data_IF_996306622932
#
_entry.id   IF_996306622932
#
_cell.length_a   1.000
_cell.length_b   1.000
_cell.length_c   1.000
_cell.angle_alpha   90.00
_cell.angle_beta   90.00
_cell.angle_gamma   90.00
#
_symmetry.space_group_name_H-M   'P 1'
#
loop_
_entity.id
_entity.type
_entity.pdbx_description
1 polymer ?
#
# COMPACT_ATOMS: atom_id res chain seq x y z
N UNK A 1 11.46 49.94 -37.08
CA UNK A 1 10.47 50.12 -36.00
C UNK A 1 10.40 48.51 -35.25
N UNK A 2 11.92 47.95 -34.71
CA UNK A 2 11.86 46.78 -34.20
C UNK A 2 12.20 46.52 -33.32
N UNK A 3 12.18 47.45 -32.00
CA UNK A 3 13.46 47.57 -31.13
C UNK A 3 12.39 47.46 -29.68
N UNK A 4 11.23 46.84 -29.48
CA UNK A 4 10.05 46.95 -28.19
C UNK A 4 10.07 45.23 -27.77
N UNK A 5 10.18 44.36 -28.47
CA UNK A 5 10.06 42.89 -28.32
C UNK A 5 10.82 42.54 -27.77
N UNK A 6 12.13 42.90 -26.87
CA UNK A 6 12.94 42.15 -25.78
C UNK A 6 12.88 42.35 -24.55
N UNK A 7 11.99 42.80 -24.10
CA UNK A 7 11.60 42.72 -22.35
C UNK A 7 10.13 41.75 -22.78
N UNK A 8 10.43 40.98 -22.34
CA UNK A 8 9.21 39.54 -21.26
C UNK A 8 8.54 40.75 -20.77
N UNK A 9 7.23 40.78 -20.79
CA UNK A 9 6.00 41.54 -19.99
C UNK A 9 5.95 40.32 -18.65
N UNK A 10 5.60 40.60 -17.05
CA UNK A 10 5.44 39.73 -16.52
C UNK A 10 3.98 38.99 -16.85
N UNK A 11 3.81 38.68 -17.60
CA UNK A 11 2.48 38.05 -17.98
C UNK A 11 3.68 37.55 -18.99
N UNK A 12 4.35 37.29 -19.62
CA UNK A 12 5.39 36.31 -20.12
C UNK A 12 5.71 35.13 -19.55
N UNK A 13 6.54 35.89 -18.45
CA UNK A 13 7.50 35.41 -17.45
C UNK A 13 6.26 34.22 -16.63
N UNK A 14 4.96 34.71 -16.44
CA UNK A 14 3.52 33.58 -15.61
C UNK A 14 4.05 32.77 -16.88
N UNK A 15 3.52 32.77 -18.12
CA UNK A 15 3.26 31.89 -18.44
C UNK A 15 4.05 30.55 -19.31
N UNK A 16 5.60 31.25 -19.35
CA UNK A 16 6.80 30.23 -19.13
C UNK A 16 7.03 29.56 -18.28
N UNK A 17 6.46 30.22 -16.82
CA UNK A 17 6.61 29.43 -15.60
C UNK A 17 5.83 28.42 -16.00
N UNK A 18 4.99 28.61 -15.89
CA UNK A 18 3.40 27.38 -16.20
C UNK A 18 4.32 26.30 -17.06
N UNK A 19 4.64 26.76 -18.03
CA UNK A 19 4.61 25.37 -18.96
C UNK A 19 6.41 24.75 -18.88
N UNK A 20 6.82 25.59 -17.95
CA UNK A 20 8.24 24.85 -17.46
C UNK A 20 7.96 24.09 -16.16
N UNK A 21 6.85 24.27 -15.01
CA UNK A 21 6.32 23.50 -14.59
C UNK A 21 5.48 22.41 -14.35
N UNK A 22 4.97 22.69 -15.76
CA UNK A 22 4.27 21.22 -16.40
C UNK A 22 5.34 20.62 -16.84
N UNK A 23 6.34 20.84 -17.67
CA UNK A 23 7.42 19.59 -18.24
C UNK A 23 8.15 19.21 -16.72
N UNK A 24 8.43 20.04 -15.79
CA UNK A 24 8.85 19.40 -14.49
C UNK A 24 7.77 18.60 -14.10
N UNK A 25 6.65 18.31 -14.28
CA UNK A 25 5.47 17.70 -13.70
C UNK A 25 5.48 15.89 -14.36
N UNK A 26 5.54 16.12 -15.34
CA UNK A 26 5.79 14.93 -15.82
C UNK A 26 7.41 13.79 -15.96
N UNK A 27 7.91 14.41 -15.42
CA UNK A 27 9.60 13.87 -14.35
C UNK A 27 8.68 12.88 -13.16
N UNK A 28 7.99 13.78 -12.78
CA UNK A 28 7.58 13.41 -11.31
C UNK A 28 6.39 11.64 -11.54
N UNK A 29 6.86 10.70 -10.65
CA UNK A 29 6.01 9.76 -10.68
C UNK A 29 4.97 9.65 -9.39
N UNK A 30 5.71 10.24 -8.28
CA UNK A 30 4.55 10.60 -7.43
C UNK A 30 3.04 11.08 -7.48
N UNK A 31 2.44 10.62 -7.57
CA UNK A 31 1.32 11.26 -8.21
C UNK A 31 0.81 12.31 -7.05
N UNK A 32 0.69 12.48 -5.89
CA UNK A 32 0.89 13.65 -5.24
C UNK A 32 1.62 15.01 -5.49
N UNK A 33 3.10 14.95 -5.93
CA UNK A 33 3.44 15.76 -6.31
C UNK A 33 3.46 16.35 -7.40
N UNK A 34 2.58 15.43 -8.52
CA UNK A 34 2.19 15.47 -10.15
C UNK A 34 1.01 16.62 -10.01
N UNK A 35 -0.19 16.37 -9.11
CA UNK A 35 -1.22 16.86 -8.71
C UNK A 35 -1.10 18.12 -7.98
N UNK A 36 -0.10 18.40 -7.40
CA UNK A 36 0.19 19.93 -6.57
C UNK A 36 0.87 20.62 -7.92
N UNK A 37 1.86 20.26 -8.62
CA UNK A 37 2.46 21.06 -9.73
C UNK A 37 1.31 21.38 -10.63
N UNK A 38 -0.05 20.76 -11.02
CA UNK A 38 -0.61 20.56 -12.06
C UNK A 38 -1.64 21.79 -11.34
N UNK A 39 -1.96 21.99 -10.19
CA UNK A 39 -2.35 23.02 -9.48
C UNK A 39 -1.55 24.46 -9.85
N UNK A 40 -0.48 24.34 -9.57
CA UNK A 40 0.87 25.37 -9.19
C UNK A 40 0.36 26.00 -10.92
N UNK A 41 0.25 25.05 -11.55
CA UNK A 41 0.72 25.68 -13.36
C UNK A 41 -0.78 25.78 -13.41
N UNK A 42 -1.64 25.41 -13.15
CA UNK A 42 -3.03 25.97 -14.04
C UNK A 42 -3.66 27.13 -13.44
N UNK A 43 -2.96 27.60 -12.00
CA UNK A 43 -3.04 28.75 -11.02
C UNK A 43 -2.45 29.66 -12.14
N UNK A 44 -0.86 29.64 -12.15
CA UNK A 44 -0.60 30.96 -13.42
C UNK A 44 -1.24 30.93 -14.66
N UNK A 45 -1.62 29.74 -15.59
CA UNK A 45 -2.14 30.11 -17.08
C UNK A 45 -3.47 30.51 -16.88
N UNK A 46 -4.16 30.21 -15.90
CA UNK A 46 -5.15 30.91 -15.10
C UNK A 46 -5.26 32.78 -15.16
N UNK A 47 -4.09 33.21 -14.54
CA UNK A 47 -3.35 34.03 -14.28
C UNK A 47 -3.10 35.28 -15.35
N UNK A 48 -2.48 34.23 -16.46
CA UNK A 48 -1.85 34.90 -17.93
C UNK A 48 -3.16 35.26 -18.33
N UNK A 49 -4.28 34.40 -18.40
CA UNK A 49 -5.50 34.42 -19.28
C UNK A 49 -5.98 35.87 -19.01
N UNK A 50 -6.37 36.09 -17.56
CA UNK A 50 -6.98 37.17 -17.30
C UNK A 50 -6.24 38.54 -17.31
N UNK A 51 -5.25 38.44 -16.99
CA UNK A 51 -3.99 39.54 -17.39
C UNK A 51 -3.03 40.11 -18.58
N UNK A 52 -3.08 38.53 -19.39
CA UNK A 52 -2.21 38.50 -20.41
C UNK A 52 -2.96 38.94 -21.81
N UNK A 53 -4.65 39.26 -21.62
CA UNK A 53 -5.16 39.55 -23.22
C UNK A 53 -6.11 40.89 -22.76
N UNK A 54 -6.55 41.52 -23.37
CA UNK A 54 -7.86 42.78 -23.09
C UNK A 54 -8.58 42.33 -24.44
N UNK A 55 -9.48 41.81 -24.30
CA UNK A 55 -10.77 41.39 -22.95
C UNK A 55 -10.29 40.28 -22.61
N UNK A 56 -10.16 40.09 -21.06
CA UNK A 56 -9.63 38.34 -20.68
C UNK A 56 -10.12 37.58 -21.16
N UNK A 57 -9.48 36.29 -21.87
CA UNK A 57 -9.83 34.90 -21.95
C UNK A 57 -10.99 34.27 -21.35
N UNK A 58 -12.14 34.50 -21.23
CA UNK A 58 -12.95 34.20 -20.09
C UNK A 58 -13.63 32.51 -20.39
N UNK A 59 -12.98 31.75 -21.41
CA UNK A 59 -13.23 30.19 -21.86
C UNK A 59 -12.03 29.49 -21.26
N UNK A 60 -10.91 30.42 -21.22
CA UNK A 60 -9.70 29.59 -20.54
C UNK A 60 -9.67 29.60 -19.11
N UNK A 61 -10.21 31.04 -18.53
CA UNK A 61 -10.24 30.93 -17.15
C UNK A 61 -11.54 29.74 -16.92
N UNK A 62 -12.52 29.64 -17.29
CA UNK A 62 -13.22 28.47 -16.89
C UNK A 62 -12.98 27.08 -17.11
N UNK A 63 -11.96 26.44 -17.97
CA UNK A 63 -11.39 25.71 -18.15
C UNK A 63 -10.56 25.64 -16.95
N UNK A 64 -9.25 26.47 -17.07
CA UNK A 64 -8.26 26.59 -15.80
C UNK A 64 -9.20 26.03 -14.21
N UNK A 65 -10.23 26.77 -13.89
CA UNK A 65 -10.91 26.37 -13.11
C UNK A 65 -11.56 25.43 -12.50
N UNK A 66 -12.05 24.59 -13.60
CA UNK A 66 -12.09 23.07 -13.91
C UNK A 66 -11.06 21.60 -13.56
N UNK A 67 -10.09 22.15 -14.37
CA UNK A 67 -9.30 21.33 -14.42
C UNK A 67 -8.46 21.33 -12.87
N UNK A 68 -8.49 23.34 -12.27
CA UNK A 68 -8.10 23.02 -10.55
C UNK A 68 -8.71 21.89 -9.57
N UNK A 69 -10.11 22.33 -9.97
CA UNK A 69 -11.36 21.91 -9.14
C UNK A 69 -11.10 20.36 -9.47
N UNK A 70 -10.91 19.63 -10.32
CA UNK A 70 -10.93 18.08 -10.67
C UNK A 70 -9.15 17.89 -9.17
N UNK A 71 -8.53 18.18 -9.92
CA UNK A 71 -7.03 18.45 -9.38
C UNK A 71 -6.84 18.33 -7.85
N UNK A 72 -7.26 19.49 -7.21
CA UNK A 72 -7.72 19.62 -5.96
C UNK A 72 -8.86 18.55 -5.33
N UNK A 73 -9.61 17.96 -6.09
CA UNK A 73 -10.39 16.81 -5.43
C UNK A 73 -9.39 15.56 -5.36
N UNK A 74 -8.90 15.20 -6.10
CA UNK A 74 -8.01 14.26 -6.06
C UNK A 74 -6.63 14.59 -5.10
N UNK A 75 -5.96 15.04 -5.11
CA UNK A 75 -4.88 15.79 -3.85
C UNK A 75 -5.83 15.14 -2.57
N UNK A 76 -6.92 15.91 -2.43
CA UNK A 76 -7.90 15.48 -1.01
C UNK A 76 -8.12 14.14 -0.95
N UNK A 77 -8.32 13.54 -1.66
CA UNK A 77 -8.68 12.13 -1.77
C UNK A 77 -7.05 11.52 -1.22
N UNK A 78 -6.37 11.77 -1.96
CA UNK A 78 -5.33 11.24 -1.80
C UNK A 78 -4.22 11.39 -0.67
N UNK A 79 -4.78 12.49 -0.32
CA UNK A 79 -4.31 13.22 1.10
C UNK A 79 -5.32 12.14 2.52
N UNK A 80 -6.50 12.28 2.14
CA UNK A 80 -7.34 12.04 3.01
C UNK A 80 -6.91 9.93 3.41
N UNK A 81 -6.57 9.57 2.51
CA UNK A 81 -5.87 8.06 2.05
C UNK A 81 -4.65 8.04 3.48
N UNK A 82 -4.11 8.88 3.11
CA UNK A 82 -2.39 9.24 3.70
C UNK A 82 -3.01 9.45 5.74
N UNK A 83 -3.77 10.27 5.57
CA UNK A 83 -3.82 11.12 7.13
C UNK A 83 -4.56 9.55 7.55
N UNK A 84 -5.42 9.13 6.89
CA UNK A 84 -6.85 7.94 7.50
C UNK A 84 -5.58 6.59 8.23
N UNK A 85 -4.44 6.92 7.96
CA UNK A 85 -2.96 5.29 8.34
C UNK A 85 -3.27 6.15 10.03
N UNK A 86 -4.09 5.47 10.84
CA UNK A 86 -3.59 5.66 12.55
C UNK A 86 -3.63 4.09 12.70
N UNK A 87 -2.04 3.37 12.62
CA UNK A 87 -2.62 1.96 13.55
C UNK A 87 -1.52 2.22 14.73
N UNK A 88 -2.43 0.92 15.39
CA UNK A 88 -2.33 0.62 16.82
C UNK A 88 -1.02 0.15 17.01
N UNK A 89 -0.36 0.23 18.45
CA UNK A 89 0.85 -0.24 18.26
C UNK A 89 2.09 -1.81 18.13
N UNK A 90 0.33 -2.24 18.14
CA UNK A 90 0.55 -3.87 17.46
C UNK A 90 0.81 -3.76 15.89
N UNK A 91 0.29 -2.93 15.35
CA UNK A 91 -0.18 -2.61 13.65
C UNK A 91 1.59 -2.30 13.70
N UNK A 92 2.14 -0.94 13.98
CA UNK A 92 3.21 -0.64 14.28
C UNK A 92 4.66 -1.42 14.36
N UNK A 93 4.16 -2.06 15.23
CA UNK A 93 5.47 -3.24 15.45
C UNK A 93 5.55 -4.39 14.21
N UNK A 94 4.42 -4.92 13.94
CA UNK A 94 3.99 -5.87 12.37
C UNK A 94 4.70 -4.79 11.40
N UNK A 95 4.32 -3.97 10.95
CA UNK A 95 4.66 -2.87 9.83
C UNK A 95 6.36 -2.84 10.14
N UNK A 96 7.09 -2.55 11.28
CA UNK A 96 8.43 -1.79 11.39
C UNK A 96 9.21 -3.46 11.00
N UNK A 97 8.80 -4.69 11.52
CA UNK A 97 9.17 -5.73 11.73
C UNK A 97 9.16 -5.91 10.16
N UNK A 98 7.96 -6.54 9.72
CA UNK A 98 8.01 -7.27 8.25
C UNK A 98 7.39 -6.07 6.81
N UNK A 99 6.84 -5.85 7.40
CA UNK A 99 6.60 -4.68 6.22
C UNK A 99 6.51 -3.41 5.74
N UNK A 100 7.71 -2.93 6.55
CA UNK A 100 8.52 -2.17 6.03
C UNK A 100 8.68 -1.84 3.91
N UNK A 101 8.90 -2.51 3.78
CA UNK A 101 8.87 -2.24 2.35
C UNK A 101 7.52 -1.93 1.33
N UNK A 102 6.59 -1.92 2.19
CA UNK A 102 5.02 -1.66 1.93
C UNK A 102 5.17 0.41 1.97
N UNK A 103 4.23 0.76 1.86
CA UNK A 103 3.87 2.00 2.32
C UNK A 103 2.95 2.32 2.86
N UNK A 104 2.91 3.44 3.95
CA UNK A 104 2.00 2.88 5.35
C UNK A 104 0.27 2.64 4.49
N UNK A 105 -0.18 3.57 3.23
CA UNK A 105 -1.47 3.00 2.28
C UNK A 105 -1.68 1.80 1.64
N UNK A 106 -0.47 1.13 1.87
CA UNK A 106 -0.66 0.05 1.47
C UNK A 106 -0.79 -1.61 2.43
N UNK A 107 0.18 -1.24 3.80
CA UNK A 107 -0.37 -1.93 4.65
C UNK A 107 -1.60 -1.70 5.56
N UNK A 108 -2.08 0.00 5.53
CA UNK A 108 -3.55 -0.13 6.07
C UNK A 108 -4.33 -1.07 5.36
N UNK A 109 -4.53 -0.80 3.81
CA UNK A 109 -5.08 -1.90 2.82
C UNK A 109 -4.92 -2.99 3.08
N UNK A 110 -4.03 -3.67 3.40
CA UNK A 110 -3.88 -4.68 4.09
C UNK A 110 -4.73 -5.49 4.95
N UNK A 111 -4.28 -4.13 5.93
CA UNK A 111 -5.11 -4.67 7.40
C UNK A 111 -6.52 -4.59 7.36
N UNK A 112 -7.32 -3.38 5.91
CA UNK A 112 -9.12 -3.41 5.95
C UNK A 112 -9.21 -4.51 5.26
N UNK A 113 -8.54 -5.18 4.23
CA UNK A 113 -8.78 -6.32 3.72
C UNK A 113 -8.84 -7.52 4.33
N UNK A 114 -8.02 -7.85 5.82
CA UNK A 114 -8.14 -8.92 6.61
C UNK A 114 -9.20 -8.81 8.12
N UNK A 115 -9.27 -9.20 8.72
CA UNK A 115 -10.27 -9.26 10.06
C UNK A 115 -9.20 -10.26 11.04
N UNK A 116 -9.09 -9.07 12.57
CA UNK A 116 -8.61 -9.79 13.88
C UNK A 116 -9.24 -10.93 14.21
N UNK A 117 -8.55 -12.01 14.45
CA UNK A 117 -8.90 -12.96 15.21
C UNK A 117 -8.64 -13.15 16.12
N UNK A 118 -8.90 -14.25 17.72
CA UNK A 118 -8.18 -14.21 18.85
C UNK A 118 -8.54 -15.50 19.09
N UNK A 119 -7.13 -15.83 19.25
CA UNK A 119 -7.30 -17.55 19.65
C UNK A 119 -6.99 -17.77 20.82
N UNK A 120 -7.68 -18.61 21.82
CA UNK A 120 -7.20 -18.93 23.34
C UNK A 120 -6.19 -20.06 23.44
N UNK A 121 -5.85 -19.90 24.41
CA UNK A 121 -4.74 -21.07 24.47
C UNK A 121 -5.17 -22.53 24.39
N UNK A 122 -3.90 -23.16 23.49
CA UNK A 122 -4.65 -24.63 22.60
C UNK A 122 -4.89 -24.41 21.73
N UNK A 123 -5.82 -23.97 21.47
CA UNK A 123 -7.15 -24.05 19.76
C UNK A 123 -6.54 -23.78 18.91
N UNK A 124 -6.63 -24.66 17.91
CA UNK A 124 -6.32 -24.58 16.51
C UNK A 124 -6.21 -23.16 15.75
N UNK A 125 -5.31 -22.79 15.31
CA UNK A 125 -5.09 -22.21 13.67
C UNK A 125 -5.90 -22.73 12.72
N UNK A 126 -4.71 -23.68 12.68
CA UNK A 126 -5.23 -24.89 11.27
C UNK A 126 -5.08 -26.20 11.75
N UNK A 127 -5.64 -27.22 11.15
CA UNK A 127 -5.90 -28.39 11.24
C UNK A 127 -5.27 -29.25 10.14
N UNK A 128 -4.58 -30.12 10.51
CA UNK A 128 -3.69 -30.83 9.19
C UNK A 128 -4.68 -31.60 8.55
N UNK A 129 -4.60 -31.60 7.45
CA UNK A 129 -6.17 -32.06 6.53
C UNK A 129 -7.17 -31.56 6.37
N UNK A 130 -7.38 -30.25 6.92
CA UNK A 130 -8.38 -29.51 6.67
C UNK A 130 -7.80 -28.30 5.62
N UNK A 131 -9.22 -27.66 4.94
CA UNK A 131 -8.80 -26.88 4.05
C UNK A 131 -8.59 -25.38 4.46
N UNK A 132 -7.55 -24.44 3.98
CA UNK A 132 -7.57 -23.63 4.63
C UNK A 132 -7.83 -22.35 3.99
N UNK A 133 -8.76 -21.50 4.60
CA UNK A 133 -9.58 -20.85 3.66
C UNK A 133 -9.12 -19.35 3.55
N UNK A 134 -7.99 -19.06 4.99
CA UNK A 134 -7.49 -17.84 5.05
C UNK A 134 -6.17 -17.50 5.55
N UNK A 135 -5.38 -16.82 5.32
CA UNK A 135 -3.98 -16.65 5.25
C UNK A 135 -3.78 -15.98 6.39
N UNK A 136 -3.12 -16.89 7.71
CA UNK A 136 -3.04 -15.73 8.96
C UNK A 136 -1.79 -15.44 9.07
N UNK A 137 -1.78 -14.06 9.83
CA UNK A 137 -0.41 -13.21 9.91
C UNK A 137 -0.61 -13.21 11.49
N UNK A 138 0.45 -13.49 12.50
CA UNK A 138 0.40 -13.66 13.56
C UNK A 138 0.60 -12.20 14.56
N UNK A 139 -0.32 -11.50 14.73
CA UNK A 139 -0.05 -10.05 15.45
C UNK A 139 0.45 -10.28 16.73
N UNK A 140 0.23 -11.23 17.39
CA UNK A 140 0.17 -11.01 19.00
C UNK A 140 0.07 -12.73 19.32
N UNK A 141 1.55 -13.05 20.65
CA UNK A 141 1.75 -14.25 21.15
C UNK A 141 2.80 -15.45 20.21
N UNK A 142 2.42 -16.78 20.03
CA UNK A 142 3.46 -17.20 19.80
C UNK A 142 2.83 -19.04 19.25
N UNK A 143 2.94 -19.61 18.08
CA UNK A 143 1.92 -21.15 17.83
C UNK A 143 3.24 -22.20 17.65
N UNK A 144 2.37 -23.21 18.21
CA UNK A 144 3.17 -24.35 18.09
C UNK A 144 2.71 -25.16 17.04
N UNK A 145 3.46 -25.59 16.13
CA UNK A 145 3.14 -26.34 14.65
C UNK A 145 3.69 -27.91 14.88
N UNK A 146 2.84 -28.60 14.73
CA UNK A 146 3.14 -30.15 14.88
C UNK A 146 2.83 -31.01 13.28
N UNK A 147 3.28 -32.42 13.53
CA UNK A 147 2.77 -33.31 12.39
C UNK A 147 3.39 -34.12 12.82
N UNK A 148 2.06 -34.74 13.22
CA UNK A 148 1.40 -35.99 14.06
C UNK A 148 1.82 -35.55 15.36
N UNK A 149 2.73 -36.33 15.84
CA UNK A 149 2.86 -35.71 17.66
C UNK A 149 4.03 -35.16 17.74
N UNK A 150 4.59 -34.77 16.43
CA UNK A 150 5.70 -34.13 16.73
C UNK A 150 5.59 -32.56 16.66
N UNK A 151 6.26 -31.87 17.79
CA UNK A 151 6.50 -30.63 17.22
C UNK A 151 7.90 -30.52 16.40
N UNK A 152 7.36 -29.37 15.19
CA UNK A 152 8.16 -29.25 14.15
C UNK A 152 8.66 -28.13 14.26
N UNK A 153 7.95 -27.07 14.64
CA UNK A 153 8.23 -25.33 14.99
C UNK A 153 7.64 -24.41 16.14
N UNK A 154 8.31 -23.79 16.67
CA UNK A 154 6.82 -22.57 17.48
C UNK A 154 7.24 -21.13 16.55
N UNK A 155 6.12 -20.85 16.08
CA UNK A 155 6.27 -19.44 15.22
C UNK A 155 6.23 -18.24 16.17
N UNK A 156 6.39 -17.45 15.76
CA UNK A 156 5.81 -15.92 16.51
C UNK A 156 5.37 -15.14 15.60
N UNK A 157 5.02 -13.76 16.47
CA UNK A 157 4.58 -12.57 15.61
C UNK A 157 5.09 -12.11 14.58
N UNK A 158 4.44 -11.89 13.50
CA UNK A 158 5.36 -11.38 12.27
C UNK A 158 5.15 -12.92 11.24
N UNK A 159 5.32 -13.89 11.73
CA UNK A 159 4.85 -15.34 10.69
C UNK A 159 3.96 -15.76 10.04
N UNK A 160 3.61 -15.79 9.22
CA UNK A 160 2.46 -16.50 8.74
C UNK A 160 2.27 -17.61 8.70
N UNK A 161 0.63 -18.28 9.16
CA UNK A 161 0.26 -19.30 9.14
C UNK A 161 -0.65 -20.36 7.90
N UNK A 162 -0.34 -21.29 7.29
CA UNK A 162 -1.08 -22.00 6.91
C UNK A 162 -0.54 -21.57 5.14
N UNK A 163 0.06 -20.64 5.39
CA UNK A 163 0.55 -20.08 3.59
C UNK A 163 0.91 -21.30 2.57
N UNK A 164 1.22 -22.21 2.73
CA UNK A 164 1.48 -23.48 1.81
C UNK A 164 0.26 -23.85 1.48
N UNK A 165 -0.80 -24.03 2.16
CA UNK A 165 -2.03 -24.60 1.29
C UNK A 165 -2.60 -23.17 1.16
N UNK A 166 -2.82 -22.29 1.26
CA UNK A 166 -3.07 -20.95 0.55
C UNK A 166 -2.95 -20.76 -0.87
N UNK A 167 -0.97 -20.75 -0.61
CA UNK A 167 -0.34 -20.76 -1.97
C UNK A 167 -1.12 -21.90 -3.05
N UNK A 168 -0.87 -23.12 -2.82
CA UNK A 168 -1.38 -24.21 -3.88
C UNK A 168 -2.76 -24.72 -3.44
N UNK A 169 -3.86 -24.49 -2.68
CA UNK A 169 -4.45 -24.88 -2.78
C UNK A 169 -5.23 -26.23 -2.23
N UNK A 170 -4.08 -26.99 -1.78
CA UNK A 170 -4.07 -27.99 -1.14
C UNK A 170 -4.92 -27.77 0.29
N UNK A 171 -4.84 -28.56 1.17
CA UNK A 171 -5.18 -28.86 2.75
C UNK A 171 -3.90 -28.83 3.65
N UNK A 172 -3.94 -28.00 4.57
CA UNK A 172 -3.53 -27.99 6.17
C UNK A 172 -1.69 -29.25 5.63
N UNK A 173 -0.95 -28.60 5.94
CA UNK A 173 0.14 -30.22 5.81
C UNK A 173 0.77 -29.94 7.49
N UNK A 174 -0.12 -29.44 8.29
CA UNK A 174 0.23 -29.25 9.70
C UNK A 174 -0.50 -28.55 10.59
N UNK A 175 -0.89 -29.11 11.45
CA UNK A 175 -1.67 -28.79 12.82
C UNK A 175 -0.77 -27.25 13.31
N UNK A 176 -1.47 -26.23 13.22
CA UNK A 176 -1.11 -25.38 14.21
C UNK A 176 -1.42 -24.94 15.65
N UNK A 177 -1.17 -24.82 16.66
CA UNK A 177 -2.02 -24.36 17.82
C UNK A 177 -1.67 -23.15 18.66
N UNK A 178 -2.78 -22.86 19.03
CA UNK A 178 -1.72 -21.02 19.87
C UNK A 178 -1.05 -21.74 21.22
N UNK A 179 -0.38 -20.83 21.85
CA UNK A 179 0.71 -21.47 22.55
C UNK A 179 0.17 -20.09 23.61
N UNK A 180 -1.02 -20.12 24.97
CA UNK A 180 -1.54 -18.80 24.89
C UNK A 180 -2.45 -18.13 24.37
N UNK A 181 -2.43 -16.93 25.03
CA UNK A 181 -3.74 -15.73 24.06
C UNK A 181 -3.22 -15.62 22.67
N UNK A 182 -3.19 -15.66 21.20
CA UNK A 182 -2.55 -15.39 20.26
C UNK A 182 -3.77 -14.55 19.06
N UNK A 183 -3.34 -13.16 18.76
CA UNK A 183 -4.45 -12.61 18.09
C UNK A 183 -3.88 -12.68 16.56
N UNK A 184 -4.42 -12.89 15.64
CA UNK A 184 -4.21 -12.93 13.91
C UNK A 184 -5.05 -12.30 13.28
N UNK A 185 -4.42 -11.56 12.17
CA UNK A 185 -4.94 -10.99 10.94
C UNK A 185 -5.33 -12.03 9.59
N UNK A 186 -6.71 -12.08 10.11
CA UNK A 186 -6.99 -13.11 9.19
C UNK A 186 -7.40 -12.52 7.64
N UNK A 187 -6.66 -13.18 6.28
CA UNK A 187 -7.05 -12.74 5.12
C UNK A 187 -7.67 -13.28 4.17
N UNK A 188 -8.52 -13.33 3.50
CA UNK A 188 -9.15 -14.26 2.96
C UNK A 188 -8.74 -14.31 1.33
N UNK A 189 -8.48 -15.36 0.96
CA UNK A 189 -7.92 -15.43 -1.05
C UNK A 189 -8.45 -14.49 -1.49
N UNK A 190 -9.80 -14.51 -1.50
CA UNK A 190 -10.60 -13.53 -2.19
C UNK A 190 -10.04 -11.87 -1.78
N UNK A 191 -9.94 -11.83 -0.89
CA UNK A 191 -9.49 -10.28 -0.40
C UNK A 191 -8.20 -9.72 -1.24
N UNK A 192 -7.20 -11.04 -0.86
CA UNK A 192 -5.87 -10.61 -1.08
C UNK A 192 -5.46 -10.81 -2.90
N UNK A 193 -6.21 -11.62 -3.96
CA UNK A 193 -6.23 -11.66 -4.58
C UNK A 193 -7.00 -10.20 -5.59
N UNK A 194 -7.76 -9.81 -4.68
CA UNK A 194 -8.33 -8.44 -4.91
C UNK A 194 -7.07 -7.64 -4.75
N UNK A 195 -6.57 -7.56 -3.99
CA UNK A 195 -5.40 -6.32 -3.50
C UNK A 195 -4.05 -6.27 -4.59
N UNK A 196 -3.89 -7.55 -4.86
CA UNK A 196 -3.12 -7.90 -5.71
C UNK A 196 -3.55 -7.40 -7.66
N UNK A 197 -4.62 -7.82 -7.97
CA UNK A 197 -5.16 -7.14 -8.92
C UNK A 197 -4.96 -5.62 -9.03
N UNK A 198 -5.43 -4.86 -8.12
CA UNK A 198 -5.54 -4.05 -7.89
C UNK A 198 -4.55 -2.69 -7.95
N UNK A 199 -3.17 -2.97 -7.16
CA UNK A 199 -2.22 -2.77 -6.94
C UNK A 199 -0.94 -3.77 -7.18
N UNK A 200 -0.37 -4.04 -8.44
CA UNK A 200 0.67 -5.09 -9.04
C UNK A 200 1.73 -5.27 -7.69
N UNK A 201 2.27 -3.43 -7.69
CA UNK A 201 3.39 -3.42 -6.92
C UNK A 201 3.32 -4.04 -5.31
N UNK A 202 2.38 -3.88 -4.79
CA UNK A 202 1.65 -4.34 -3.72
C UNK A 202 1.57 -6.35 -3.55
N UNK A 203 0.89 -6.34 -4.94
CA UNK A 203 1.35 -7.88 -4.92
C UNK A 203 2.39 -8.69 -4.99
N UNK A 204 3.13 -7.98 -5.95
CA UNK A 204 4.93 -8.45 -6.03
C UNK A 204 5.55 -8.55 -4.51
N UNK A 205 5.03 -7.24 -3.53
CA UNK A 205 5.91 -6.95 -2.39
C UNK A 205 5.34 -8.38 -0.89
N UNK A 206 4.03 -8.34 -1.37
CA UNK A 206 3.39 -9.62 -0.28
C UNK A 206 3.74 -10.72 -0.37
N UNK A 207 3.62 -11.28 -2.07
CA UNK A 207 3.99 -12.56 -2.72
C UNK A 207 5.34 -13.07 -2.14
N UNK A 208 6.61 -11.99 -2.45
CA UNK A 208 8.02 -12.24 -1.91
C UNK A 208 8.04 -11.97 -0.07
N UNK A 209 7.45 -11.96 0.50
CA UNK A 209 7.07 -11.47 2.25
C UNK A 209 6.41 -13.22 2.44
N UNK A 210 5.58 -13.90 2.01
CA UNK A 210 4.93 -15.09 2.27
C UNK A 210 6.01 -15.80 1.89
N UNK A 211 6.63 -15.73 0.03
CA UNK A 211 7.93 -16.30 -0.50
C UNK A 211 9.19 -17.08 0.77
N UNK A 212 9.68 -15.43 1.45
CA UNK A 212 10.43 -15.15 2.09
C UNK A 212 10.68 -16.50 4.17
N UNK A 213 9.26 -16.16 4.37
CA UNK A 213 8.53 -17.10 5.37
C UNK A 213 8.81 -18.50 5.22
N UNK A 214 8.34 -18.70 4.01
CA UNK A 214 8.08 -19.96 3.55
C UNK A 214 9.40 -20.52 3.79
N UNK A 215 10.39 -20.08 2.99
CA UNK A 215 12.11 -20.38 2.64
C UNK A 215 12.72 -20.79 4.51
N UNK A 216 12.79 -19.29 5.26
CA UNK A 216 13.16 -19.42 6.48
C UNK A 216 12.60 -20.62 7.28
N UNK A 217 10.85 -20.94 7.14
CA UNK A 217 10.77 -22.09 7.71
C UNK A 217 10.87 -23.52 7.12
N UNK A 218 11.32 -23.64 5.56
CA UNK A 218 12.17 -24.99 5.47
C UNK A 218 13.31 -25.25 5.84
N UNK A 219 14.66 -24.21 5.87
CA UNK A 219 15.78 -23.72 6.13
C UNK A 219 15.98 -24.63 7.70
N UNK A 220 15.01 -23.91 8.72
CA UNK A 220 15.22 -24.48 10.12
C UNK A 220 15.02 -25.91 10.00
N UNK A 221 14.02 -26.27 9.85
CA UNK A 221 13.38 -27.65 9.25
C UNK A 221 14.82 -28.75 8.82
N UNK A 222 15.35 -28.40 8.14
CA UNK A 222 16.78 -29.14 7.61
C UNK A 222 17.89 -29.47 8.18
N UNK A 223 17.88 -28.21 9.23
CA UNK A 223 18.58 -27.89 10.56
C UNK A 223 18.33 -28.35 11.84
N UNK A 224 17.45 -29.11 11.87
CA UNK A 224 16.41 -29.83 12.53
C UNK A 224 16.31 -31.49 12.69
N UNK A 225 17.05 -32.03 11.71
CA UNK A 225 17.30 -33.58 11.12
C UNK A 225 18.38 -34.02 10.98
N UNK A 226 19.84 -33.33 11.15
CA UNK A 226 20.98 -33.59 11.33
C UNK A 226 21.18 -33.37 13.05
#
# INVERSE_FOLDING_TARGET
MLSNHLFLSWQDWAANACYLILAVSYLVTDLYWLRLLAIVSLGLEGLYFYYGSNPPLWVGIGWAIVFVTINVVQLALLTRERLTVRLSDQEQQLYAGLFGSLTDVQFNRLLKAGHWREFEDASPLTVRGNPVPELLLIGTGSVRVTVGAEIIAVQKVGSFVGEMSFMSGESATATVTALGSVTALAISRHALDHLMVYDHQFGAIVLRLIGHDLIEKMRVREISIE
#
